data_IF_788994495778
#
_entry.id   IF_788994495778
#
_cell.length_a   1.000
_cell.length_b   1.000
_cell.length_c   1.000
_cell.angle_alpha   90.00
_cell.angle_beta   90.00
_cell.angle_gamma   90.00
#
_symmetry.space_group_name_H-M   'P 1'
#
loop_
_entity.id
_entity.type
_entity.pdbx_description
1 polymer ?
#
# COMPACT_ATOMS: atom_id res chain seq x y z
N UNK A 1 -9.08 -16.41 3.97
CA UNK A 1 -10.08 -15.80 4.96
C UNK A 1 -9.91 -14.63 5.51
N UNK A 2 -10.04 -13.33 4.90
CA UNK A 2 -9.66 -12.01 5.13
C UNK A 2 -10.28 -11.53 6.42
N UNK A 3 -9.49 -11.31 7.47
CA UNK A 3 -10.09 -11.11 8.22
C UNK A 3 -10.94 -9.50 8.61
N UNK A 4 -12.55 -10.17 9.02
CA UNK A 4 -13.21 -9.15 9.07
C UNK A 4 -13.01 -7.62 10.15
N UNK A 5 -12.81 -6.09 9.19
CA UNK A 5 -12.23 -5.31 10.00
C UNK A 5 -12.97 -4.97 10.88
N UNK A 6 -12.82 -5.19 12.46
CA UNK A 6 -14.40 -4.75 13.57
C UNK A 6 -13.59 -3.26 14.25
N UNK A 7 -14.57 -2.55 14.12
CA UNK A 7 -14.07 -1.03 14.98
C UNK A 7 -15.29 -0.61 16.07
N UNK A 8 -15.19 0.04 17.14
CA UNK A 8 -15.70 1.00 17.54
C UNK A 8 -15.83 2.41 17.28
N UNK A 9 -16.98 2.89 17.39
CA UNK A 9 -17.18 3.94 17.20
C UNK A 9 -17.79 4.79 17.86
N UNK A 10 -16.88 5.97 18.29
CA UNK A 10 -17.37 6.73 19.86
C UNK A 10 -17.44 8.00 19.33
N UNK A 11 -19.06 8.39 19.89
CA UNK A 11 -19.16 10.04 19.00
C UNK A 11 -20.01 10.44 20.43
N UNK A 12 -19.94 12.26 19.99
CA UNK A 12 -20.54 13.21 20.73
C UNK A 12 -20.81 14.23 19.70
N UNK A 13 -22.20 15.25 20.35
CA UNK A 13 -22.00 16.47 19.85
C UNK A 13 -22.93 17.47 21.02
N UNK A 14 -22.42 18.55 21.12
CA UNK A 14 -22.66 19.64 21.94
C UNK A 14 -23.21 21.16 21.09
N UNK A 15 -23.62 22.11 21.84
CA UNK A 15 -24.32 23.55 22.14
C UNK A 15 -23.98 24.40 22.59
N UNK A 16 -23.53 25.51 22.40
CA UNK A 16 -23.48 26.55 23.39
C UNK A 16 -24.66 27.51 23.52
N UNK A 17 -25.56 26.94 24.30
CA UNK A 17 -26.59 27.39 24.41
C UNK A 17 -27.78 26.50 23.46
N UNK A 18 -29.09 26.29 23.31
CA UNK A 18 -29.55 24.89 22.56
C UNK A 18 -30.59 25.57 22.19
N UNK A 19 -31.06 25.96 20.73
CA UNK A 19 -29.71 25.55 19.85
C UNK A 19 -28.71 26.98 20.12
N UNK A 20 -27.75 26.89 19.53
CA UNK A 20 -26.39 27.93 19.22
C UNK A 20 -25.51 27.48 19.05
N UNK A 21 -23.66 28.55 19.04
CA UNK A 21 -22.94 27.34 18.52
C UNK A 21 -22.41 25.75 19.31
N UNK A 22 -22.63 25.42 17.76
CA UNK A 22 -22.00 23.86 18.02
C UNK A 22 -21.24 23.24 17.32
N UNK A 23 -20.53 21.84 17.90
CA UNK A 23 -19.77 21.13 17.12
C UNK A 23 -19.84 20.20 17.45
N UNK A 24 -19.27 18.71 16.73
CA UNK A 24 -18.73 16.89 17.04
C UNK A 24 -17.62 16.96 17.06
N UNK A 25 -17.73 15.59 17.78
CA UNK A 25 -16.61 14.73 18.40
C UNK A 25 -16.86 13.15 17.77
N UNK A 26 -16.16 13.00 17.03
CA UNK A 26 -16.33 11.28 16.80
C UNK A 26 -14.39 10.69 16.54
N UNK A 27 -14.80 9.20 16.88
CA UNK A 27 -13.35 8.26 17.05
C UNK A 27 -13.71 6.97 16.61
N UNK A 28 -12.91 6.86 15.46
CA UNK A 28 -12.98 5.26 15.59
C UNK A 28 -11.76 4.65 15.83
N UNK A 29 -12.07 3.53 16.81
CA UNK A 29 -11.07 2.69 18.00
C UNK A 29 -11.38 1.03 17.42
N UNK A 30 -9.95 0.42 17.01
CA UNK A 30 -9.47 -0.58 16.77
C UNK A 30 -11.09 -1.60 17.93
N UNK A 31 -11.10 -2.55 17.47
CA UNK A 31 -12.32 -3.39 18.58
C UNK A 31 -11.32 -3.99 18.85
N UNK A 32 -10.23 -4.53 19.20
CA UNK A 32 -9.44 -5.82 20.01
C UNK A 32 -8.22 -4.66 20.79
N UNK A 33 -7.80 -3.50 20.09
CA UNK A 33 -6.61 -3.74 20.58
C UNK A 33 -7.08 -2.11 21.45
N UNK A 34 -7.93 -1.54 20.97
CA UNK A 34 -8.70 -0.03 21.65
C UNK A 34 -7.70 0.84 21.36
N UNK A 35 -6.89 1.11 20.32
CA UNK A 35 -6.17 2.16 19.58
C UNK A 35 -7.02 3.22 18.50
N UNK A 36 -6.37 4.39 18.48
CA UNK A 36 -7.57 4.69 17.31
C UNK A 36 -6.96 5.15 16.48
N UNK A 37 -7.77 4.99 15.25
CA UNK A 37 -7.64 4.69 13.92
C UNK A 37 -7.74 5.58 13.21
N UNK A 38 -9.29 6.54 13.55
CA UNK A 38 -9.81 7.94 13.11
C UNK A 38 -10.33 9.15 14.33
N UNK A 39 -10.02 10.01 13.56
CA UNK A 39 -10.49 11.09 14.62
C UNK A 39 -11.56 12.12 13.77
N UNK A 40 -12.44 12.43 13.96
CA UNK A 40 -13.71 13.60 13.54
C UNK A 40 -14.05 14.82 14.20
N UNK A 41 -13.43 15.59 13.99
CA UNK A 41 -14.23 16.96 14.93
C UNK A 41 -14.34 18.40 14.11
N UNK A 42 -15.67 18.91 13.91
CA UNK A 42 -16.08 20.09 13.23
C UNK A 42 -16.98 20.77 14.06
N UNK A 43 -16.85 22.16 14.05
CA UNK A 43 -17.95 23.30 14.17
C UNK A 43 -19.05 23.32 12.90
N UNK A 44 -20.16 23.20 13.35
CA UNK A 44 -21.63 23.18 12.68
C UNK A 44 -22.49 24.11 12.47
N UNK A 45 -21.52 25.36 12.80
CA UNK A 45 -22.71 26.80 13.00
C UNK A 45 -23.35 26.61 13.76
N UNK A 46 -24.59 27.28 14.22
CA UNK A 46 -25.76 27.31 15.13
C UNK A 46 -26.66 26.06 14.80
N UNK A 47 -27.11 25.12 15.83
CA UNK A 47 -27.50 23.78 15.98
C UNK A 47 -27.85 23.45 16.82
N UNK A 48 -28.90 22.55 17.22
CA UNK A 48 -29.24 21.78 18.47
C UNK A 48 -28.15 20.68 19.20
N UNK A 49 -28.13 20.37 20.37
CA UNK A 49 -27.23 19.36 20.59
C UNK A 49 -27.44 18.12 19.82
N UNK A 50 -28.86 17.48 19.82
CA UNK A 50 -28.98 16.76 18.87
C UNK A 50 -28.97 16.42 17.84
N UNK A 51 -28.65 17.86 17.16
CA UNK A 51 -28.38 17.91 15.77
C UNK A 51 -27.16 17.62 15.60
N UNK A 52 -26.19 18.53 16.84
CA UNK A 52 -24.19 17.96 16.72
C UNK A 52 -24.47 15.92 16.86
N UNK A 53 -24.97 15.80 17.90
CA UNK A 53 -24.82 14.26 18.42
C UNK A 53 -25.22 13.86 16.82
N UNK A 54 -25.84 13.80 15.87
CA UNK A 54 -26.12 12.81 14.99
C UNK A 54 -25.18 12.97 13.67
N UNK A 55 -24.70 14.45 13.25
CA UNK A 55 -23.41 15.23 12.91
C UNK A 55 -22.47 14.20 13.05
N UNK A 56 -21.91 13.98 14.46
CA UNK A 56 -20.92 13.42 15.35
C UNK A 56 -21.21 11.77 14.44
N UNK A 57 -22.10 11.02 15.13
CA UNK A 57 -22.24 9.83 14.73
C UNK A 57 -21.94 9.71 13.03
N UNK A 58 -22.82 10.77 11.93
CA UNK A 58 -22.07 10.06 10.17
C UNK A 58 -21.02 10.42 10.50
N UNK A 59 -19.90 11.32 10.74
CA UNK A 59 -18.74 11.58 10.92
C UNK A 59 -18.11 10.28 11.10
N UNK A 60 -18.12 9.45 12.44
CA UNK A 60 -18.04 8.19 12.65
C UNK A 60 -17.98 7.20 11.84
N UNK A 61 -19.53 6.92 11.59
CA UNK A 61 -19.63 6.10 10.26
C UNK A 61 -19.01 5.95 9.07
N UNK A 62 -18.78 7.42 8.61
CA UNK A 62 -18.35 7.65 7.32
C UNK A 62 -16.47 7.38 7.48
N UNK A 63 -16.27 7.71 8.38
CA UNK A 63 -14.86 7.00 9.07
C UNK A 63 -14.39 5.73 9.14
N UNK A 64 -14.81 5.04 9.77
CA UNK A 64 -15.44 3.39 9.84
C UNK A 64 -15.41 2.91 8.20
N UNK A 65 -16.58 3.33 7.21
CA UNK A 65 -16.41 2.95 5.87
C UNK A 65 -15.12 3.69 5.02
N UNK A 66 -14.48 4.74 5.16
CA UNK A 66 -13.06 4.98 5.00
C UNK A 66 -11.99 3.86 5.26
N UNK A 67 -12.19 3.72 6.44
CA UNK A 67 -11.36 2.38 6.81
C UNK A 67 -11.41 0.76 6.74
N UNK A 68 -12.26 0.58 5.93
CA UNK A 68 -13.32 -0.61 5.43
C UNK A 68 -13.69 -1.73 6.37
N UNK A 69 -14.30 -1.20 7.71
CA UNK A 69 -14.69 -2.12 8.29
C UNK A 69 -15.81 -2.88 7.87
N UNK A 70 -15.76 -4.00 8.42
CA UNK A 70 -16.89 -4.52 8.14
C UNK A 70 -18.18 -4.97 9.34
N UNK A 71 -17.68 -4.77 10.70
CA UNK A 71 -18.50 -4.95 11.72
C UNK A 71 -18.37 -3.68 12.50
N UNK A 72 -19.07 -2.57 12.87
CA UNK A 72 -18.98 -1.50 13.69
C UNK A 72 -19.96 -1.50 15.25
N UNK A 73 -19.26 -1.03 15.98
CA UNK A 73 -20.54 -0.97 17.27
C UNK A 73 -20.50 0.49 17.45
N UNK A 74 -21.73 0.95 17.63
CA UNK A 74 -21.93 2.27 18.39
C UNK A 74 -21.49 2.37 19.55
N UNK A 75 -20.94 3.35 20.03
CA UNK A 75 -21.01 4.11 21.59
C UNK A 75 -21.35 5.42 21.67
N UNK A 76 -22.28 5.81 22.45
CA UNK A 76 -22.75 7.29 22.15
C UNK A 76 -23.40 7.23 23.89
N UNK A 77 -23.11 8.41 24.52
CA UNK A 77 -24.34 8.87 25.40
C UNK A 77 -25.41 9.83 25.38
N UNK A 78 -25.64 9.64 23.83
CA UNK A 78 -27.03 10.07 23.70
C UNK A 78 -27.88 8.95 23.39
N UNK A 79 -28.49 8.89 24.46
CA UNK A 79 -29.82 7.71 24.46
C UNK A 79 -30.74 7.82 23.68
N UNK A 80 -30.73 8.92 23.19
CA UNK A 80 -32.03 9.58 21.85
C UNK A 80 -31.78 8.93 20.70
N UNK A 81 -30.31 8.97 20.45
CA UNK A 81 -29.42 8.97 19.10
C UNK A 81 -29.01 7.22 19.12
N UNK A 82 -28.97 6.57 19.78
CA UNK A 82 -28.78 5.03 20.33
C UNK A 82 -29.96 4.50 19.78
N UNK A 83 -31.22 4.84 20.51
CA UNK A 83 -32.85 4.17 20.25
C UNK A 83 -32.65 4.38 18.77
N UNK A 84 -32.74 5.46 18.37
CA UNK A 84 -33.33 5.95 16.69
C UNK A 84 -32.75 5.35 15.80
N UNK A 85 -31.56 4.88 16.50
CA UNK A 85 -30.52 4.31 15.47
C UNK A 85 -30.87 2.53 15.62
N UNK A 86 -31.10 2.40 16.89
CA UNK A 86 -31.21 1.01 16.43
C UNK A 86 -32.76 0.50 16.52
N UNK A 87 -33.42 1.24 15.87
CA UNK A 87 -35.15 1.41 15.52
C UNK A 87 -35.88 1.39 16.60
N UNK A 88 -35.64 1.36 17.88
CA UNK A 88 -36.70 0.63 18.63
C UNK A 88 -37.33 2.73 18.95
N UNK A 89 -36.64 3.73 18.57
CA UNK A 89 -37.81 5.11 18.54
C UNK A 89 -37.74 5.72 17.48
N UNK A 90 -38.87 6.26 17.44
CA UNK A 90 -39.31 7.48 15.96
C UNK A 90 -38.53 8.15 16.02
N UNK A 91 -38.31 8.84 14.90
CA UNK A 91 -37.22 9.94 14.89
C UNK A 91 -38.39 11.15 13.97
N UNK A 92 -38.84 11.80 14.97
CA UNK A 92 -40.32 12.83 14.75
C UNK A 92 -39.99 13.92 14.43
N UNK A 93 -38.56 14.40 14.94
CA UNK A 93 -38.14 16.09 14.70
C UNK A 93 -37.65 16.22 12.90
N UNK A 94 -38.29 17.19 12.22
CA UNK A 94 -37.95 17.26 11.22
C UNK A 94 -36.23 17.31 10.24
N UNK A 95 -35.70 18.30 11.62
CA UNK A 95 -34.53 18.41 11.03
C UNK A 95 -33.30 17.40 11.25
N UNK A 96 -34.18 15.95 12.24
CA UNK A 96 -33.05 15.01 12.46
C UNK A 96 -34.04 13.66 11.00
N UNK A 97 -34.84 14.37 10.63
CA UNK A 97 -35.37 12.85 9.95
C UNK A 97 -33.89 12.61 9.02
N UNK A 98 -33.38 13.97 8.04
CA UNK A 98 -32.68 13.74 7.10
C UNK A 98 -31.10 13.04 7.87
N UNK A 99 -31.00 13.23 9.00
CA UNK A 99 -29.45 13.22 9.51
C UNK A 99 -29.63 11.72 10.15
N UNK A 100 -30.71 11.21 10.29
CA UNK A 100 -30.83 9.55 10.56
C UNK A 100 -31.07 8.71 9.57
N UNK A 101 -31.39 9.49 8.33
CA UNK A 101 -31.74 8.75 6.85
C UNK A 101 -30.18 8.51 6.60
N UNK A 102 -29.63 9.96 6.24
CA UNK A 102 -28.31 9.56 6.30
C UNK A 102 -27.53 8.73 7.17
N UNK A 103 -27.31 8.94 8.43
CA UNK A 103 -26.73 7.58 9.22
C UNK A 103 -27.07 6.16 8.53
N UNK A 104 -28.15 5.78 8.64
CA UNK A 104 -28.63 4.70 8.46
C UNK A 104 -28.55 3.95 6.57
N UNK A 105 -27.92 5.14 6.20
CA UNK A 105 -27.29 4.47 4.35
C UNK A 105 -26.00 5.03 4.76
N UNK A 106 -25.14 4.88 5.60
CA UNK A 106 -23.51 4.56 5.44
C UNK A 106 -23.53 3.43 6.81
N UNK A 107 -24.80 3.05 7.45
CA UNK A 107 -24.96 2.41 8.43
C UNK A 107 -25.18 0.80 7.28
N UNK A 108 -25.99 0.61 6.58
CA UNK A 108 -26.22 -0.34 5.42
C UNK A 108 -25.07 -0.73 4.59
N UNK A 109 -23.93 0.22 4.63
CA UNK A 109 -22.52 -0.41 4.00
C UNK A 109 -22.15 -1.61 5.00
N UNK A 110 -22.53 -1.91 6.26
CA UNK A 110 -21.71 -2.92 6.97
C UNK A 110 -22.23 -3.93 7.18
N UNK A 111 -21.05 -5.14 6.88
CA UNK A 111 -21.96 -6.31 7.60
C UNK A 111 -22.88 -6.73 8.46
N UNK A 112 -22.57 -6.00 9.59
CA UNK A 112 -22.62 -6.02 10.82
C UNK A 112 -22.82 -4.71 11.96
N UNK A 113 -23.63 -4.23 12.31
CA UNK A 113 -24.13 -2.68 13.11
C UNK A 113 -24.57 -2.84 14.23
N UNK A 114 -24.08 -2.50 15.25
CA UNK A 114 -24.92 -2.42 16.51
C UNK A 114 -24.72 -1.10 17.83
N UNK A 115 -25.54 -0.62 17.81
CA UNK A 115 -25.93 1.03 19.02
C UNK A 115 -25.64 0.32 20.41
N UNK A 116 -25.00 0.86 21.25
CA UNK A 116 -24.70 0.98 22.84
C UNK A 116 -25.03 2.28 23.36
N UNK A 117 -25.90 2.38 23.86
CA UNK A 117 -25.68 3.56 25.25
C UNK A 117 -24.65 3.31 26.18
N UNK A 118 -23.83 4.74 26.45
CA UNK A 118 -22.76 4.48 27.34
C UNK A 118 -22.77 5.60 28.23
N UNK A 119 -22.42 5.59 29.62
CA UNK A 119 -23.10 6.74 30.47
C UNK A 119 -21.50 8.03 29.69
N UNK A 120 -22.25 8.56 30.00
CA UNK A 120 -20.87 10.33 29.84
C UNK A 120 -19.54 10.56 30.08
N UNK A 121 -18.89 9.41 31.80
CA UNK A 121 -18.33 9.35 31.84
C UNK A 121 -17.17 8.87 30.97
N UNK A 122 -17.78 7.97 30.56
CA UNK A 122 -17.64 6.80 29.51
C UNK A 122 -17.01 7.40 28.14
N UNK A 123 -18.07 8.22 27.43
CA UNK A 123 -17.71 8.90 26.26
C UNK A 123 -16.84 10.43 26.52
N UNK A 124 -16.03 10.25 27.56
CA UNK A 124 -14.90 11.83 27.72
C UNK A 124 -14.17 12.21 26.54
N UNK A 125 -13.83 11.30 25.20
CA UNK A 125 -13.03 11.59 24.27
C UNK A 125 -13.64 11.86 23.27
N UNK A 126 -15.25 11.47 22.81
CA UNK A 126 -15.56 12.43 21.91
C UNK A 126 -16.38 13.41 22.77
N UNK A 127 -16.53 14.13 23.75
CA UNK A 127 -16.81 15.06 24.55
C UNK A 127 -15.94 15.73 24.29
N UNK A 128 -14.38 15.49 24.75
CA UNK A 128 -13.56 16.77 24.23
C UNK A 128 -13.18 17.50 22.59
N UNK A 129 -13.37 15.67 21.92
CA UNK A 129 -13.46 16.52 20.85
C UNK A 129 -14.65 17.49 20.45
N UNK A 130 -15.52 16.99 20.65
CA UNK A 130 -16.68 18.18 20.45
C UNK A 130 -17.07 19.77 20.96
N UNK A 131 -16.18 19.26 21.84
CA UNK A 131 -15.57 20.73 22.40
C UNK A 131 -14.44 21.47 22.07
N UNK A 132 -13.76 20.91 21.54
CA UNK A 132 -12.33 21.36 20.96
C UNK A 132 -12.66 22.05 19.93
N UNK A 133 -13.82 21.54 18.61
CA UNK A 133 -14.90 21.73 17.57
C UNK A 133 -15.60 23.25 18.19
N UNK A 134 -16.04 22.93 19.23
CA UNK A 134 -17.14 24.16 19.27
C UNK A 134 -16.05 25.75 19.89
N UNK A 135 -14.46 25.54 20.19
CA UNK A 135 -13.63 26.32 20.56
C UNK A 135 -12.76 26.68 18.98
N UNK A 136 -13.22 26.07 17.90
CA UNK A 136 -13.16 26.24 16.74
C UNK A 136 -11.54 25.35 16.45
N UNK A 137 -11.38 24.42 17.08
CA UNK A 137 -10.06 23.27 16.52
C UNK A 137 -10.74 22.28 15.86
N UNK A 138 -11.01 22.64 14.42
CA UNK A 138 -11.41 21.03 13.78
C UNK A 138 -9.87 19.88 13.82
N UNK A 139 -10.63 18.84 13.90
CA UNK A 139 -9.62 17.83 13.56
C UNK A 139 -10.17 16.93 12.60
N UNK A 140 -9.50 15.99 11.66
CA UNK A 140 -9.31 15.27 10.51
C UNK A 140 -8.40 14.73 10.55
N UNK A 141 -7.97 13.23 11.75
CA UNK A 141 -6.74 12.90 11.86
C UNK A 141 -7.10 11.23 11.24
N UNK A 142 -6.38 10.37 10.95
CA UNK A 142 -6.27 9.33 10.25
C UNK A 142 -5.41 8.48 10.60
N UNK A 143 -5.35 7.87 11.61
CA UNK A 143 -3.87 6.95 12.10
C UNK A 143 -3.94 6.35 10.20
N UNK A 144 -2.49 6.73 9.46
CA UNK A 144 -1.79 5.71 9.17
C UNK A 144 -2.08 4.62 8.83
N UNK A 145 -3.10 3.96 8.01
CA UNK A 145 -3.41 2.51 8.04
C UNK A 145 -1.84 1.63 8.52
N UNK A 146 -2.15 0.89 9.58
CA UNK A 146 -1.05 0.20 9.46
C UNK A 146 -1.42 -0.99 8.77
N UNK A 147 -0.40 -0.77 8.13
CA UNK A 147 -0.20 -2.45 7.20
C UNK A 147 -0.34 -3.79 8.31
N UNK A 148 -1.00 -4.41 7.82
CA UNK A 148 -0.56 -5.61 8.60
C UNK A 148 0.56 -5.97 9.10
N UNK A 149 1.86 -5.60 9.01
CA UNK A 149 3.01 -5.33 9.70
C UNK A 149 2.86 -5.37 11.39
N UNK A 150 1.73 -5.31 11.79
CA UNK A 150 1.13 -5.68 13.34
C UNK A 150 1.70 -7.05 13.83
N UNK A 151 1.82 -8.21 13.12
CA UNK A 151 2.19 -9.52 13.23
C UNK A 151 3.86 -9.05 13.17
N UNK A 152 4.41 -8.15 12.38
CA UNK A 152 5.52 -8.71 12.35
C UNK A 152 6.57 -8.11 13.50
N UNK A 153 6.24 -6.98 14.56
CA UNK A 153 6.99 -6.60 15.24
C UNK A 153 7.88 -4.98 14.75
N UNK A 154 7.31 -5.28 13.13
CA UNK A 154 8.11 -3.94 13.06
C UNK A 154 7.69 -2.11 13.34
N UNK A 155 8.55 -1.71 13.39
CA UNK A 155 8.35 -0.72 14.22
C UNK A 155 8.31 0.70 12.47
N UNK A 156 7.70 2.07 13.17
CA UNK A 156 7.70 2.92 11.74
C UNK A 156 6.95 2.46 10.42
N UNK A 157 6.69 3.52 9.59
CA UNK A 157 6.32 3.41 8.32
C UNK A 157 7.40 2.92 7.12
N UNK A 158 6.97 1.42 6.73
CA UNK A 158 8.20 1.37 5.54
C UNK A 158 8.19 1.81 4.34
N UNK A 159 9.76 2.08 3.86
CA UNK A 159 9.73 2.30 2.36
C UNK A 159 9.36 1.31 1.52
N UNK A 160 8.44 1.59 0.83
CA UNK A 160 7.60 0.51 -0.27
C UNK A 160 8.17 0.63 -1.44
N UNK A 161 8.78 -0.79 -1.82
CA UNK A 161 8.94 -0.62 -3.58
C UNK A 161 8.70 -1.65 -4.20
N UNK A 162 7.70 -0.93 -5.16
CA UNK A 162 7.08 -1.62 -6.15
C UNK A 162 8.50 -1.94 -7.26
N UNK A 163 8.57 -3.49 -7.58
CA UNK A 163 9.45 -4.03 -8.17
C UNK A 163 8.65 -4.37 -9.48
N UNK A 164 8.96 -3.60 -10.68
CA UNK A 164 8.37 -3.99 -12.17
C UNK A 164 9.44 -4.53 -12.95
N UNK A 165 8.85 -6.02 -13.14
CA UNK A 165 10.15 -6.28 -14.35
C UNK A 165 9.72 -5.51 -15.63
N UNK A 166 10.74 -5.71 -16.45
CA UNK A 166 10.23 -5.08 -17.88
C UNK A 166 9.67 -6.22 -18.58
N UNK A 167 9.10 -4.79 -19.79
CA UNK A 167 7.86 -6.32 -20.97
C UNK A 167 8.67 -6.94 -21.92
N UNK A 168 8.15 -7.95 -22.84
CA UNK A 168 8.94 -8.49 -23.68
C UNK A 168 9.62 -8.36 -24.54
N UNK A 169 11.00 -8.52 -24.77
CA UNK A 169 12.09 -8.57 -25.56
C UNK A 169 11.83 -9.90 -26.41
N UNK A 170 12.52 -9.91 -27.88
CA UNK A 170 12.97 -11.21 -29.12
C UNK A 170 14.01 -12.05 -28.37
N UNK A 171 14.42 -11.40 -27.43
CA UNK A 171 15.44 -12.54 -26.50
C UNK A 171 14.97 -13.24 -24.97
N UNK A 172 13.48 -12.67 -25.08
CA UNK A 172 12.91 -12.68 -23.91
C UNK A 172 11.91 -14.50 -24.56
N UNK A 173 11.32 -14.19 -25.51
CA UNK A 173 10.36 -15.37 -26.15
C UNK A 173 11.55 -16.45 -26.89
N UNK A 174 13.25 -16.43 -26.93
CA UNK A 174 13.88 -17.25 -27.12
C UNK A 174 14.46 -17.83 -25.83
N UNK A 175 14.16 -17.45 -24.87
CA UNK A 175 14.95 -17.27 -23.72
C UNK A 175 16.26 -17.84 -23.29
N UNK A 176 16.82 -16.40 -24.32
CA UNK A 176 18.32 -16.64 -24.42
C UNK A 176 18.79 -15.77 -22.79
N UNK A 177 19.88 -15.67 -22.76
CA UNK A 177 20.47 -14.95 -21.64
C UNK A 177 20.76 -13.67 -22.27
N UNK A 178 19.90 -12.37 -21.63
CA UNK A 178 19.75 -11.37 -22.06
C UNK A 178 20.48 -10.41 -20.40
N UNK A 179 21.50 -10.42 -20.71
CA UNK A 179 22.32 -9.31 -19.73
C UNK A 179 22.38 -7.83 -19.74
N UNK A 180 23.35 -7.21 -20.03
CA UNK A 180 23.98 -5.68 -20.64
C UNK A 180 23.38 -5.64 -21.85
N UNK A 181 22.74 -6.42 -22.87
CA UNK A 181 22.52 -5.79 -24.16
C UNK A 181 21.53 -5.01 -24.34
N UNK A 182 21.11 -4.43 -25.04
CA UNK A 182 20.17 -3.35 -25.11
C UNK A 182 19.35 -3.77 -26.53
N UNK A 183 18.28 -4.61 -26.24
CA UNK A 183 17.12 -5.13 -26.40
C UNK A 183 15.78 -4.44 -26.45
N UNK A 184 15.31 -3.77 -27.34
CA UNK A 184 14.13 -3.05 -27.09
C UNK A 184 12.56 -4.19 -26.87
N UNK A 185 11.89 -3.32 -26.60
CA UNK A 185 10.47 -4.61 -26.28
C UNK A 185 9.80 -4.59 -27.13
N UNK A 186 9.49 -5.75 -27.95
CA UNK A 186 8.63 -6.28 -28.86
C UNK A 186 7.28 -5.49 -28.43
N UNK A 187 5.89 -5.32 -29.68
CA UNK A 187 4.94 -5.13 -29.67
C UNK A 187 4.27 -5.57 -28.35
N UNK A 188 4.38 -6.67 -28.33
CA UNK A 188 3.39 -7.45 -26.86
C UNK A 188 3.98 -6.64 -25.20
N UNK A 189 5.41 -6.72 -25.74
CA UNK A 189 6.15 -6.56 -24.84
C UNK A 189 5.98 -4.86 -24.17
N UNK A 190 5.65 -3.61 -24.93
CA UNK A 190 5.17 -2.48 -25.39
C UNK A 190 3.17 -2.57 -24.67
N UNK A 191 2.46 -3.43 -24.92
CA UNK A 191 1.25 -3.37 -24.28
C UNK A 191 1.16 -4.15 -23.13
N UNK A 192 2.04 -5.04 -22.72
CA UNK A 192 1.98 -5.50 -21.14
C UNK A 192 3.36 -4.77 -20.66
N UNK A 193 3.80 -3.49 -21.01
CA UNK A 193 4.73 -2.28 -20.24
C UNK A 193 2.95 -1.20 -19.72
N UNK A 194 2.33 -1.09 -20.75
CA UNK A 194 1.16 -0.08 -20.96
C UNK A 194 0.48 -0.74 -19.74
N UNK A 195 -0.19 -1.94 -19.78
CA UNK A 195 -1.46 -2.42 -18.68
C UNK A 195 -0.74 -2.86 -17.69
N UNK A 196 0.70 -3.12 -17.20
CA UNK A 196 0.79 -2.84 -15.67
C UNK A 196 1.11 -1.30 -15.32
N UNK A 197 1.03 0.00 -16.23
CA UNK A 197 0.98 1.37 -15.94
C UNK A 197 -0.40 1.50 -15.47
N UNK A 198 -1.49 0.79 -15.74
CA UNK A 198 -2.98 1.40 -15.81
C UNK A 198 -3.49 0.33 -14.19
N UNK A 199 -2.37 -0.09 -14.05
CA UNK A 199 -2.95 -1.35 -13.00
C UNK A 199 -1.93 -0.34 -11.75
N UNK A 200 -0.68 0.10 -11.82
CA UNK A 200 -0.26 0.74 -11.05
C UNK A 200 -0.27 2.12 -10.21
N UNK A 201 -1.21 2.62 -11.82
CA UNK A 201 -1.96 3.75 -11.42
C UNK A 201 -3.18 3.84 -10.58
N UNK A 202 -3.26 3.02 -10.32
CA UNK A 202 -5.08 2.72 -9.67
C UNK A 202 -4.52 1.93 -8.02
N UNK A 203 -3.49 2.07 -7.41
CA UNK A 203 -2.92 1.49 -6.11
C UNK A 203 -2.55 2.65 -5.58
N UNK A 204 -3.33 2.57 -4.39
CA UNK A 204 -3.60 3.60 -3.30
C UNK A 204 -1.69 4.06 -3.16
N UNK A 205 -1.85 5.25 -2.62
CA UNK A 205 -0.20 5.98 -2.28
C UNK A 205 0.61 6.47 -3.74
N UNK A 206 -0.04 6.09 -5.13
CA UNK A 206 0.64 6.16 -6.24
C UNK A 206 -0.14 7.75 -6.75
N UNK A 207 0.84 8.83 -7.24
CA UNK A 207 0.41 10.64 -7.70
C UNK A 207 1.82 10.57 -8.55
N UNK A 208 2.10 11.64 -8.88
CA UNK A 208 2.81 12.31 -10.18
C UNK A 208 4.22 12.42 -9.03
N UNK A 209 4.35 12.78 -7.73
CA UNK A 209 4.65 12.83 -7.26
C UNK A 209 5.75 11.16 -7.00
N UNK A 210 5.42 10.19 -7.30
CA UNK A 210 6.01 8.94 -6.86
C UNK A 210 7.11 8.73 -7.66
N UNK A 211 8.54 8.97 -6.80
CA UNK A 211 9.69 8.41 -7.42
C UNK A 211 9.34 7.17 -8.17
N UNK A 212 9.88 7.59 -9.67
CA UNK A 212 10.45 6.23 -10.59
C UNK A 212 11.58 5.82 -10.86
N UNK A 213 12.23 4.83 -10.51
CA UNK A 213 13.75 4.57 -10.98
C UNK A 213 13.47 3.34 -12.14
N UNK A 214 14.73 3.59 -12.97
CA UNK A 214 15.04 2.38 -14.08
C UNK A 214 16.49 1.86 -14.14
N UNK A 215 16.26 0.94 -14.60
CA UNK A 215 17.56 0.21 -15.13
C UNK A 215 18.02 1.20 -16.08
N UNK A 216 19.36 1.34 -17.25
CA UNK A 216 19.31 2.15 -18.11
C UNK A 216 19.33 1.52 -19.23
N UNK A 217 18.98 0.43 -19.22
CA UNK A 217 18.46 -0.67 -20.68
C UNK A 217 17.03 -0.43 -21.28
N UNK A 218 17.19 0.12 -22.52
CA UNK A 218 15.84 0.44 -23.00
C UNK A 218 14.96 -0.20 -22.87
N UNK A 219 14.65 -1.34 -22.95
CA UNK A 219 13.35 -2.11 -22.41
C UNK A 219 12.68 -2.07 -20.86
N UNK A 220 13.75 -1.59 -19.82
CA UNK A 220 13.04 -1.18 -18.68
C UNK A 220 12.70 0.80 -18.62
N UNK A 221 13.93 1.19 -19.25
CA UNK A 221 13.01 2.58 -19.48
C UNK A 221 11.77 2.91 -20.41
N UNK A 222 11.90 2.34 -21.30
CA UNK A 222 10.24 2.22 -22.53
C UNK A 222 9.36 1.67 -21.07
N UNK A 223 9.33 0.91 -20.35
CA UNK A 223 8.68 0.35 -19.10
C UNK A 223 8.16 0.96 -18.31
N UNK A 224 9.40 1.79 -17.64
CA UNK A 224 9.47 3.06 -16.97
C UNK A 224 8.54 4.17 -17.77
N UNK A 225 8.73 4.57 -18.54
CA UNK A 225 7.75 5.80 -19.65
C UNK A 225 6.66 5.56 -19.65
N UNK A 226 6.01 4.13 -19.83
CA UNK A 226 4.56 3.78 -19.53
C UNK A 226 4.34 4.09 -18.12
N UNK A 227 4.89 3.81 -17.26
CA UNK A 227 3.94 4.13 -15.75
C UNK A 227 4.02 5.60 -15.62
N UNK A 228 5.54 5.92 -15.81
CA UNK A 228 5.11 7.93 -15.98
C UNK A 228 4.17 8.35 -16.53
N UNK A 229 3.82 8.08 -18.02
CA UNK A 229 2.73 8.31 -18.63
C UNK A 229 1.54 8.24 -17.69
N UNK A 230 1.05 7.24 -17.36
CA UNK A 230 -0.11 7.04 -16.31
C UNK A 230 -0.09 7.69 -15.23
N UNK A 231 0.79 7.67 -14.50
CA UNK A 231 1.03 8.37 -13.18
C UNK A 231 1.08 9.67 -12.80
N UNK A 232 1.88 10.38 -14.12
CA UNK A 232 2.61 11.48 -13.95
C UNK A 232 3.55 11.92 -13.27
N UNK A 233 4.25 11.08 -13.36
CA UNK A 233 5.72 10.48 -12.26
C UNK A 233 6.84 10.60 -13.83
N UNK A 234 7.87 11.17 -12.81
CA UNK A 234 9.21 11.31 -13.70
C UNK A 234 10.47 10.14 -13.36
N UNK A 235 11.06 9.46 -14.90
CA UNK A 235 11.73 8.63 -14.46
C UNK A 235 13.10 9.50 -13.93
N UNK A 236 13.83 8.79 -13.24
CA UNK A 236 15.26 8.59 -13.02
C UNK A 236 16.21 6.77 -13.58
N UNK A 237 17.22 7.27 -14.42
CA UNK A 237 18.10 6.26 -14.84
C UNK A 237 18.59 6.10 -13.12
N UNK A 238 19.09 4.63 -12.88
CA UNK A 238 19.96 4.50 -12.30
C UNK A 238 20.85 3.17 -12.75
N UNK A 239 22.23 3.49 -12.57
CA UNK A 239 22.88 2.06 -12.80
C UNK A 239 22.70 0.74 -12.59
N UNK A 240 22.36 1.10 -10.63
CA UNK A 240 22.36 -0.20 -9.84
C UNK A 240 21.58 -1.05 -10.14
N UNK A 241 20.49 -0.73 -10.85
CA UNK A 241 19.30 -1.73 -11.12
C UNK A 241 20.13 -2.25 -12.99
N UNK A 242 20.74 -2.14 -13.33
CA UNK A 242 21.30 -2.99 -14.69
C UNK A 242 21.10 -4.53 -14.26
N UNK A 243 20.69 -5.35 -15.18
CA UNK A 243 20.76 -6.88 -15.49
C UNK A 243 22.27 -7.19 -15.16
N UNK A 244 22.67 -8.53 -14.69
CA UNK A 244 23.82 -9.39 -14.63
C UNK A 244 24.26 -9.53 -15.87
N UNK A 245 25.36 -9.05 -15.98
CA UNK A 245 26.33 -9.19 -17.41
C UNK A 245 27.03 -10.44 -17.39
N UNK A 246 26.09 -11.18 -18.43
CA UNK A 246 25.98 -12.41 -18.92
C UNK A 246 27.67 -12.91 -19.53
N UNK A 247 28.52 -11.89 -20.65
CA UNK A 247 29.30 -11.73 -20.49
C UNK A 247 29.43 -12.72 -21.89
N UNK A 248 30.29 -13.71 -22.31
CA UNK A 248 30.16 -14.52 -23.47
C UNK A 248 29.19 -15.42 -23.81
N UNK A 249 28.25 -15.57 -22.31
CA UNK A 249 26.99 -16.08 -22.95
C UNK A 249 25.89 -15.08 -23.09
N UNK A 250 25.99 -13.69 -23.26
CA UNK A 250 24.90 -12.84 -24.26
C UNK A 250 24.36 -13.69 -25.19
N UNK A 251 23.01 -13.82 -25.42
CA UNK A 251 22.07 -14.33 -26.50
C UNK A 251 22.20 -15.61 -26.37
N UNK A 252 22.67 -16.58 -25.80
CA UNK A 252 22.81 -18.22 -25.68
C UNK A 252 21.57 -18.74 -25.38
N UNK A 253 21.33 -19.71 -25.82
CA UNK A 253 20.21 -20.53 -24.93
C UNK A 253 21.35 -21.28 -23.77
N UNK A 254 20.13 -21.32 -22.92
CA UNK A 254 20.57 -22.62 -21.76
C UNK A 254 21.52 -23.83 -22.42
N UNK A 255 20.84 -24.38 -23.23
CA UNK A 255 21.34 -25.69 -24.06
C UNK A 255 23.02 -24.69 -24.61
N UNK A 256 23.34 -24.43 -25.62
CA UNK A 256 24.03 -23.56 -26.09
C UNK A 256 25.65 -22.99 -25.30
N UNK A 257 25.02 -22.42 -24.07
CA UNK A 257 25.93 -22.07 -22.98
C UNK A 257 26.48 -23.09 -22.24
N UNK A 258 25.73 -24.21 -21.88
CA UNK A 258 26.03 -25.23 -21.18
C UNK A 258 26.70 -26.49 -22.54
N UNK A 259 26.52 -26.72 -23.69
CA UNK A 259 27.88 -27.02 -24.74
C UNK A 259 28.84 -26.10 -25.11
N UNK A 260 29.05 -25.16 -24.63
CA UNK A 260 30.12 -24.40 -24.77
C UNK A 260 30.55 -24.45 -23.48
N UNK A 261 30.82 -24.31 -22.64
CA UNK A 261 31.60 -24.06 -21.53
C UNK A 261 30.71 -25.11 -20.23
N UNK A 262 30.95 -26.68 -20.47
CA UNK A 262 29.93 -27.63 -19.58
C UNK A 262 30.66 -27.11 -18.01
N UNK A 263 31.65 -27.34 -17.75
CA UNK A 263 32.22 -26.99 -16.60
C UNK A 263 32.27 -25.90 -15.41
N UNK A 264 32.18 -24.53 -16.42
CA UNK A 264 31.93 -23.24 -16.02
C UNK A 264 30.41 -22.97 -15.82
N UNK A 265 29.38 -23.66 -16.53
CA UNK A 265 28.39 -23.68 -16.59
C UNK A 265 27.84 -24.45 -15.22
N UNK A 266 28.01 -25.48 -14.89
CA UNK A 266 28.11 -26.13 -13.92
C UNK A 266 28.13 -25.54 -12.58
N UNK A 267 29.59 -24.62 -12.13
CA UNK A 267 30.12 -24.54 -11.17
C UNK A 267 29.03 -22.91 -10.88
N UNK A 268 29.10 -22.55 -11.60
CA UNK A 268 27.88 -21.19 -12.34
C UNK A 268 27.00 -21.39 -11.09
N UNK A 269 25.83 -22.01 -11.56
CA UNK A 269 24.80 -22.68 -11.42
C UNK A 269 24.72 -23.17 -9.49
N UNK A 270 26.18 -23.79 -9.36
CA UNK A 270 25.91 -24.07 -7.94
C UNK A 270 26.63 -23.36 -7.05
N UNK A 271 27.58 -22.58 -7.55
CA UNK A 271 28.03 -20.90 -6.34
C UNK A 271 27.77 -19.77 -6.96
N UNK A 272 26.95 -18.82 -6.66
CA UNK A 272 26.40 -17.71 -6.94
C UNK A 272 27.72 -16.76 -6.69
N UNK A 273 29.20 -16.90 -6.09
CA UNK A 273 29.98 -16.17 -6.35
C UNK A 273 31.13 -16.37 -7.86
N UNK A 274 30.59 -17.61 -8.41
CA UNK A 274 31.16 -18.22 -9.90
C UNK A 274 30.76 -17.12 -11.12
N UNK A 275 31.47 -16.09 -11.80
CA UNK A 275 31.08 -15.26 -12.95
C UNK A 275 30.58 -16.25 -14.00
N UNK A 276 29.86 -15.65 -14.81
CA UNK A 276 29.73 -15.99 -16.59
C UNK A 276 31.41 -15.92 -17.27
N UNK A 277 31.92 -16.56 -17.83
CA UNK A 277 32.83 -15.92 -19.15
C UNK A 277 33.01 -14.35 -19.33
N UNK A 278 33.61 -13.82 -18.71
CA UNK A 278 34.04 -12.52 -19.11
C UNK A 278 32.63 -11.32 -18.39
N UNK A 279 31.97 -12.03 -17.59
CA UNK A 279 30.39 -11.31 -16.98
C UNK A 279 30.38 -11.11 -15.13
N UNK A 280 29.47 -10.96 -14.41
CA UNK A 280 29.37 -10.62 -13.05
C UNK A 280 28.83 -12.09 -12.63
N UNK A 281 29.04 -11.65 -11.34
CA UNK A 281 28.45 -12.76 -10.92
C UNK A 281 27.51 -12.53 -9.76
N UNK A 282 26.63 -13.45 -9.62
CA UNK A 282 24.87 -12.77 -8.90
C UNK A 282 25.56 -12.32 -7.64
N UNK A 283 26.62 -12.53 -6.62
CA UNK A 283 26.95 -12.05 -5.63
C UNK A 283 27.35 -10.78 -5.78
N UNK A 284 28.18 -10.42 -6.56
CA UNK A 284 28.46 -8.46 -6.80
C UNK A 284 26.85 -8.00 -7.44
N UNK A 285 26.40 -8.65 -7.95
CA UNK A 285 24.63 -7.99 -8.45
C UNK A 285 24.58 -7.81 -7.02
N UNK A 286 24.27 -8.27 -5.74
CA UNK A 286 23.53 -8.55 -4.79
C UNK A 286 24.12 -7.65 -3.94
N UNK A 287 25.61 -7.48 -4.37
CA UNK A 287 26.01 -6.04 -3.45
C UNK A 287 25.86 -5.03 -3.77
N UNK A 288 25.66 -4.63 -5.08
CA UNK A 288 25.26 -3.40 -5.37
C UNK A 288 23.67 -2.98 -5.50
N UNK A 289 23.18 -4.24 -5.37
CA UNK A 289 21.56 -4.13 -4.91
C UNK A 289 20.92 -3.82 -3.73
N UNK A 290 22.12 -4.47 -2.82
CA UNK A 290 22.21 -4.04 -1.41
C UNK A 290 22.36 -2.86 -1.14
N UNK A 291 23.23 -1.87 -1.37
CA UNK A 291 23.94 -0.70 -1.36
C UNK A 291 22.46 0.52 -2.09
N UNK A 292 22.10 0.14 -3.00
CA UNK A 292 20.82 0.71 -3.60
C UNK A 292 20.06 0.49 -3.07
N UNK A 293 19.55 -0.42 -2.06
CA UNK A 293 18.24 -0.68 -1.65
C UNK A 293 18.53 0.40 -0.12
N UNK A 294 19.85 0.25 0.44
CA UNK A 294 20.15 0.86 1.69
C UNK A 294 20.35 2.39 1.24
N UNK A 295 20.87 2.89 0.19
CA UNK A 295 20.31 4.29 -0.44
C UNK A 295 19.06 4.98 -0.96
N UNK A 296 18.27 4.00 -1.49
CA UNK A 296 16.39 4.22 -1.36
C UNK A 296 15.88 4.43 -0.44
N UNK A 297 15.83 3.79 0.87
CA UNK A 297 14.95 3.59 2.09
C UNK A 297 15.51 4.86 3.20
N UNK A 298 16.99 5.35 2.63
CA UNK A 298 17.24 6.77 3.59
C UNK A 298 17.12 7.81 2.77
N UNK A 299 16.83 7.95 0.97
CA UNK A 299 16.60 8.69 0.45
C UNK A 299 15.26 9.17 0.71
N UNK A 300 13.96 8.07 0.68
CA UNK A 300 12.45 7.79 0.34
C UNK A 300 11.89 7.46 1.72
N UNK A 301 11.92 7.72 2.90
CA UNK A 301 11.56 7.04 4.24
C UNK A 301 10.01 7.08 4.25
N UNK A 302 9.38 6.39 4.59
CA UNK A 302 7.73 6.13 4.68
C UNK A 302 6.97 6.80 3.16
N UNK A 303 7.77 6.28 2.49
CA UNK A 303 7.06 6.79 0.89
C UNK A 303 7.02 5.28 -0.02
N UNK A 304 6.43 5.37 -1.13
CA UNK A 304 6.29 3.96 -1.92
C UNK A 304 7.07 4.96 -2.84
N UNK A 305 7.97 3.53 -3.70
CA UNK A 305 8.83 4.05 -4.63
C UNK A 305 8.73 2.75 -5.81
N UNK A 306 8.70 3.59 -7.19
CA UNK A 306 8.77 2.28 -8.21
C UNK A 306 10.03 1.87 -8.82
N UNK A 307 9.80 0.76 -9.15
CA UNK A 307 11.74 0.27 -9.58
C UNK A 307 11.53 -0.48 -10.40
N UNK A 308 11.80 -0.07 -11.88
CA UNK A 308 11.90 -1.01 -13.09
C UNK A 308 12.85 -1.77 -13.65
N UNK A 309 13.31 -2.94 -13.29
CA UNK A 309 14.31 -3.57 -14.08
C UNK A 309 13.97 -5.26 -14.33
N UNK A 310 14.95 -5.84 -13.91
CA UNK A 310 15.67 -7.28 -14.72
C UNK A 310 15.11 -8.68 -13.51
N UNK A 311 15.58 -9.86 -14.00
CA UNK A 311 15.18 -11.17 -13.31
C UNK A 311 16.42 -11.02 -12.02
N UNK A 312 17.55 -10.77 -11.96
CA UNK A 312 18.57 -10.61 -11.00
C UNK A 312 18.69 -9.73 -10.13
N UNK A 313 18.35 -8.14 -10.22
CA UNK A 313 18.24 -7.00 -9.50
C UNK A 313 16.76 -7.08 -8.54
N UNK A 314 15.64 -7.54 -9.36
CA UNK A 314 14.66 -7.64 -8.69
C UNK A 314 14.47 -9.17 -7.62
N UNK A 315 15.33 -10.32 -8.14
CA UNK A 315 15.64 -11.46 -7.15
C UNK A 315 16.10 -10.92 -5.69
N UNK A 316 17.43 -10.21 -6.19
CA UNK A 316 18.16 -9.57 -5.23
C UNK A 316 17.50 -8.68 -4.02
N UNK A 317 16.78 -8.12 -4.05
CA UNK A 317 15.47 -6.94 -3.03
C UNK A 317 14.51 -8.21 -2.91
N UNK A 318 13.93 -8.79 -3.48
CA UNK A 318 13.19 -9.77 -2.96
C UNK A 318 14.14 -10.81 -1.93
N UNK A 319 15.16 -11.18 -2.23
CA UNK A 319 16.13 -11.79 -1.07
C UNK A 319 16.43 -11.26 -0.10
N UNK A 320 16.83 -9.86 -0.33
CA UNK A 320 16.72 -9.32 1.14
C UNK A 320 15.58 -8.68 1.85
N UNK A 321 14.36 -9.10 1.11
CA UNK A 321 13.44 -8.76 1.80
C UNK A 321 12.66 -9.80 2.60
N UNK A 322 13.21 -11.22 1.92
CA UNK A 322 13.06 -12.45 2.94
C UNK A 322 13.89 -13.12 3.76
N UNK A 323 15.04 -12.13 3.70
CA UNK A 323 16.00 -12.84 4.67
C UNK A 323 16.48 -14.13 4.12
N UNK A 324 16.56 -14.54 3.05
CA UNK A 324 16.94 -15.89 2.31
C UNK A 324 18.39 -16.02 1.61
N UNK A 325 19.08 -17.22 1.67
CA UNK A 325 19.79 -17.65 0.74
C UNK A 325 19.93 -17.41 -0.32
N UNK A 326 20.91 -17.51 -1.13
CA UNK A 326 21.14 -17.09 -2.48
C UNK A 326 20.42 -18.15 -3.59
N UNK A 327 19.96 -19.04 -3.03
CA UNK A 327 19.23 -20.54 -3.65
C UNK A 327 17.66 -19.65 -3.99
N UNK A 328 17.40 -18.84 -3.63
CA UNK A 328 16.04 -18.28 -3.87
C UNK A 328 15.96 -17.88 -5.46
N UNK A 329 17.71 -17.30 -6.23
CA UNK A 329 17.67 -17.01 -7.53
C UNK A 329 17.20 -18.13 -8.70
N UNK A 330 17.46 -19.11 -8.37
CA UNK A 330 17.12 -20.57 -8.74
C UNK A 330 15.62 -21.12 -9.09
N UNK A 331 14.84 -20.99 -7.35
CA UNK A 331 13.48 -21.29 -7.29
C UNK A 331 12.49 -20.36 -7.44
N UNK A 332 12.69 -18.91 -7.41
CA UNK A 332 11.53 -17.89 -7.53
C UNK A 332 11.47 -17.90 -8.83
N UNK A 333 10.44 -17.81 -9.71
CA UNK A 333 10.24 -17.80 -10.82
C UNK A 333 10.25 -16.21 -11.08
N UNK A 334 10.02 -15.54 -11.98
CA UNK A 334 9.76 -14.16 -12.27
C UNK A 334 8.96 -14.00 -13.93
N UNK A 335 7.53 -13.45 -14.48
CA UNK A 335 7.44 -13.37 -15.42
C UNK A 335 7.72 -12.13 -16.03
N UNK A 336 7.54 -11.77 -17.32
CA UNK A 336 7.38 -10.34 -17.41
C UNK A 336 6.20 -9.91 -17.50
N UNK A 337 6.58 -8.14 -17.65
CA UNK A 337 5.72 -7.46 -17.10
C UNK A 337 5.14 -7.53 -15.75
N UNK A 338 5.65 -8.50 -14.68
CA UNK A 338 4.73 -8.78 -13.26
C UNK A 338 5.22 -7.60 -12.67
N UNK A 339 4.34 -7.51 -11.54
CA UNK A 339 4.76 -6.60 -9.90
C UNK A 339 4.88 -7.40 -9.08
N UNK A 340 5.94 -6.89 -8.14
CA UNK A 340 6.05 -7.61 -6.86
C UNK A 340 6.41 -6.47 -5.95
N UNK A 341 5.87 -6.47 -4.64
CA UNK A 341 5.97 -5.56 -3.97
C UNK A 341 7.02 -6.11 -2.38
N UNK A 342 7.63 -4.91 -2.27
CA UNK A 342 8.56 -5.34 -0.82
C UNK A 342 8.62 -4.51 -0.26
N UNK A 343 8.82 -4.77 1.42
CA UNK A 343 8.69 -3.66 2.42
C UNK A 343 9.77 -3.39 3.46
N UNK A 344 10.54 -2.76 3.22
CA UNK A 344 11.93 -2.43 4.40
C UNK A 344 11.62 -1.05 5.43
N UNK A 345 11.68 -1.50 6.82
CA UNK A 345 11.51 -0.76 7.86
C UNK A 345 12.55 -0.54 8.48
N UNK A 346 12.65 0.87 9.03
CA UNK A 346 13.72 1.71 9.90
C UNK A 346 14.40 0.87 11.02
N UNK A 347 13.25 -0.13 11.17
CA UNK A 347 14.02 -1.10 12.28
C UNK A 347 14.86 -2.76 11.76
N UNK A 348 15.13 -2.32 10.71
CA UNK A 348 15.92 -3.40 9.85
C UNK A 348 15.20 -4.40 9.15
N UNK A 349 13.73 -5.06 9.95
CA UNK A 349 12.89 -5.85 9.43
C UNK A 349 12.08 -5.35 8.05
N UNK A 350 11.76 -6.03 7.60
CA UNK A 350 11.18 -6.40 5.84
C UNK A 350 10.29 -7.26 5.93
N UNK A 351 9.07 -6.97 5.18
CA UNK A 351 8.13 -7.52 4.46
C UNK A 351 7.89 -7.79 2.81
N UNK A 352 7.58 -9.11 2.00
CA UNK A 352 7.59 -9.08 0.84
C UNK A 352 6.05 -9.38 0.80
N UNK A 353 5.11 -8.68 0.14
CA UNK A 353 4.12 -8.58 0.29
C UNK A 353 3.37 -9.11 -0.77
N UNK A 354 3.69 -8.95 -1.90
CA UNK A 354 3.12 -9.30 -3.26
C UNK A 354 4.59 -10.14 -4.00
N UNK A 355 4.45 -11.23 -4.80
CA UNK A 355 5.33 -11.77 -5.71
C UNK A 355 4.51 -11.87 -7.15
N UNK A 356 5.52 -11.67 -7.91
CA UNK A 356 5.42 -12.28 -9.46
C UNK A 356 3.65 -12.18 -9.81
N UNK A 357 2.89 -10.76 -9.82
CA UNK A 357 1.38 -10.91 -9.92
C UNK A 357 1.51 -10.15 -11.44
N UNK A 358 0.45 -11.05 -12.19
CA UNK A 358 0.41 -10.39 -13.48
C UNK A 358 -1.11 -10.37 -14.11
N UNK A 359 -1.73 -10.71 -13.04
CA UNK A 359 -3.51 -10.26 -13.05
C UNK A 359 -3.37 -8.86 -14.09
N UNK A 360 -3.09 -8.00 -13.97
CA UNK A 360 -3.22 -6.98 -15.23
C UNK A 360 -3.02 -7.33 -16.77
N UNK A 361 -2.48 -8.44 -17.40
CA UNK A 361 -1.98 -9.13 -18.09
C UNK A 361 -3.27 -9.96 -18.85
N UNK A 362 -4.51 -9.99 -18.14
CA UNK A 362 -5.27 -11.30 -18.30
C UNK A 362 -6.78 -10.59 -19.21
#
# INVERSE_FOLDING_TARGET
MWSAVRVIVEADGGSRGNPGPAGYGALVLDAETGAVLAERAEAIGVATNNVAEYKGLIAGLRAAAELGADAVEVRMDSKLVVEQMAGRWQVKHPSMRPLSGEAREIASGFARISYTWIPRAQNHRADKLANQAMDGEAVNRQAARTSPAAWSGALGAPTKILLLRHGQTEMSVDRRYSGRGDVPLTDHGQAQAEAAARRIAKLDGIDADTPILASPLSRATSTAAAVAAATGGRVRVDDALIETDFGSWEGLTFAQAVERDPELHARWLADTSVPPPGGESFDRVHERVRAFRDELVGAYPERTVLVVSHVTPIKALLRLGLDVGPSLLYRLHLDLASLSIVEFYPDDNASVRLVNDTSHLV
#
